data_IF_955464826072
#
_entry.id   IF_955464826072
#
_cell.length_a   1.000
_cell.length_b   1.000
_cell.length_c   1.000
_cell.angle_alpha   90.00
_cell.angle_beta   90.00
_cell.angle_gamma   90.00
#
_symmetry.space_group_name_H-M   'P 1'
#
loop_
_entity.id
_entity.type
_entity.pdbx_description
1 polymer ?
#
# COMPACT_ATOMS: atom_id res chain seq x y z
N UNK A 1 -6.14 0.37 -16.23
CA UNK A 1 -5.26 0.90 -15.01
C UNK A 1 -6.49 1.39 -14.08
N UNK A 2 -7.76 1.73 -14.12
CA UNK A 2 -8.88 2.21 -13.44
C UNK A 2 -9.24 0.94 -12.75
N UNK A 3 -9.64 -0.26 -12.92
CA UNK A 3 -9.50 -1.09 -11.97
C UNK A 3 -8.43 -1.47 -11.02
N UNK A 4 -7.41 -1.76 -11.47
CA UNK A 4 -6.37 -1.52 -10.23
C UNK A 4 -6.13 -0.26 -9.69
N UNK A 5 -6.36 0.39 -9.93
CA UNK A 5 -6.03 1.70 -8.50
C UNK A 5 -7.47 1.93 -8.18
N UNK A 6 -8.60 1.26 -8.10
CA UNK A 6 -9.94 1.29 -7.59
C UNK A 6 -10.06 0.07 -6.22
N UNK A 7 -8.99 -0.88 -6.82
CA UNK A 7 -8.65 -2.30 -6.15
C UNK A 7 -7.78 -1.75 -4.72
N UNK A 8 -6.78 -1.03 -5.05
CA UNK A 8 -5.60 -0.44 -3.99
C UNK A 8 -6.21 0.59 -3.17
N UNK A 9 -6.93 1.29 -3.23
CA UNK A 9 -8.08 2.17 -2.75
C UNK A 9 -9.08 1.40 -2.23
N UNK A 10 -9.74 0.71 -2.39
CA UNK A 10 -10.80 -0.38 -1.42
C UNK A 10 -9.53 -0.96 -0.73
N UNK A 11 -8.62 -1.64 -0.77
CA UNK A 11 -8.02 -2.75 0.32
C UNK A 11 -6.95 -1.80 1.10
N UNK A 12 -7.10 -0.49 0.80
CA UNK A 12 -6.73 0.53 1.77
C UNK A 12 -7.11 1.03 2.53
N UNK A 13 -8.49 1.40 2.34
CA UNK A 13 -9.60 1.48 3.32
C UNK A 13 -10.36 0.47 3.86
N UNK A 14 -10.24 -1.00 3.35
CA UNK A 14 -10.93 -1.96 4.33
C UNK A 14 -9.47 -2.45 5.76
N UNK A 15 -8.12 -2.55 4.98
CA UNK A 15 -7.07 -2.56 5.79
C UNK A 15 -6.75 -1.84 6.99
N UNK A 16 -7.01 -0.41 6.93
CA UNK A 16 -7.29 0.61 7.73
C UNK A 16 -8.45 0.68 8.74
N UNK A 17 -9.91 0.62 7.88
CA UNK A 17 -10.92 1.34 8.67
C UNK A 17 -11.70 0.13 8.50
N UNK A 18 -11.85 -0.99 8.04
CA UNK A 18 -12.58 -2.22 8.44
C UNK A 18 -11.20 -3.25 9.00
N UNK A 19 -10.05 -2.56 9.38
CA UNK A 19 -9.57 -3.92 10.52
C UNK A 19 -9.04 -5.02 10.14
N UNK A 20 -9.00 -5.11 8.66
CA UNK A 20 -8.72 -6.54 8.03
C UNK A 20 -7.55 -6.52 8.27
N UNK A 21 -6.59 -6.41 9.17
CA UNK A 21 -5.32 -6.64 9.68
C UNK A 21 -4.66 -8.50 9.57
N UNK A 22 -5.62 -9.16 8.79
CA UNK A 22 -5.36 -10.87 8.62
C UNK A 22 -4.77 -10.29 6.82
N UNK A 23 -4.94 -9.41 6.01
CA UNK A 23 -4.19 -8.90 4.79
C UNK A 23 -2.92 -9.20 5.06
N UNK A 24 -2.62 -8.66 5.89
CA UNK A 24 -1.33 -8.32 6.25
C UNK A 24 -0.55 -9.50 6.91
N UNK A 25 -0.13 -10.48 5.69
CA UNK A 25 0.33 -11.86 5.88
C UNK A 25 1.75 -11.86 6.73
N UNK A 26 2.21 -10.98 7.38
CA UNK A 26 3.73 -11.21 8.21
C UNK A 26 3.33 -10.54 9.31
N UNK A 27 2.01 -9.80 9.80
CA UNK A 27 1.25 -9.62 11.09
C UNK A 27 0.13 -11.19 11.27
N UNK A 28 -0.04 -11.65 10.14
CA UNK A 28 -1.12 -12.21 10.79
C UNK A 28 -0.61 -13.89 11.05
N UNK A 29 0.72 -14.33 10.82
CA UNK A 29 1.47 -15.30 11.24
C UNK A 29 2.32 -14.97 12.14
N UNK A 30 2.15 -14.05 13.18
CA UNK A 30 2.91 -14.03 14.01
C UNK A 30 2.15 -14.09 15.30
N UNK A 31 2.97 -14.75 16.18
CA UNK A 31 1.81 -15.70 17.50
C UNK A 31 1.59 -14.13 18.40
N UNK A 32 0.71 -14.37 19.02
CA UNK A 32 0.06 -13.61 20.15
C UNK A 32 0.70 -12.37 20.55
N UNK A 33 2.29 -13.29 21.12
CA UNK A 33 3.32 -12.55 21.93
C UNK A 33 4.21 -11.45 21.35
N UNK A 34 4.27 -12.11 19.84
CA UNK A 34 4.97 -11.12 19.32
C UNK A 34 3.91 -10.00 18.61
N UNK A 35 2.61 -10.31 18.75
CA UNK A 35 1.81 -9.65 17.39
C UNK A 35 1.54 -8.04 18.47
N UNK A 36 1.44 -8.14 19.66
CA UNK A 36 1.28 -7.56 21.02
C UNK A 36 2.46 -6.66 21.19
N UNK A 37 3.95 -6.46 20.18
CA UNK A 37 4.74 -5.71 19.79
C UNK A 37 4.59 -4.75 19.49
N UNK A 38 3.77 -4.67 18.11
CA UNK A 38 3.77 -3.93 16.87
C UNK A 38 2.16 -3.12 16.79
N UNK A 39 3.01 -1.45 16.79
CA UNK A 39 1.23 -1.09 16.40
C UNK A 39 0.59 -1.37 15.41
N UNK A 40 -0.12 -2.04 15.44
CA UNK A 40 -0.87 -2.87 13.79
C UNK A 40 -1.87 -1.49 13.04
N UNK A 41 -2.27 -0.56 13.72
CA UNK A 41 -2.76 0.50 13.57
C UNK A 41 -1.74 1.99 12.84
N UNK A 42 -0.73 1.82 13.42
CA UNK A 42 0.42 2.59 12.68
C UNK A 42 0.19 2.04 11.20
N UNK A 43 0.69 0.52 11.07
CA UNK A 43 0.91 -0.51 9.94
C UNK A 43 -0.03 -0.08 9.01
N UNK A 44 -0.77 -0.35 9.86
CA UNK A 44 -2.45 -0.31 8.82
C UNK A 44 -2.60 0.97 8.02
N UNK A 45 -2.43 2.48 8.70
CA UNK A 45 -2.14 3.48 8.58
C UNK A 45 -1.75 3.43 7.00
N UNK A 46 -0.13 3.01 7.40
CA UNK A 46 1.08 3.30 6.05
C UNK A 46 1.00 2.10 4.95
N UNK A 47 0.05 1.31 5.66
CA UNK A 47 -0.30 0.61 3.93
C UNK A 47 -1.68 1.26 3.38
N UNK A 48 -2.49 1.87 3.89
CA UNK A 48 -3.56 2.48 3.30
C UNK A 48 -2.70 3.94 2.34
N UNK A 49 -1.76 4.79 3.00
CA UNK A 49 -1.57 5.38 2.60
C UNK A 49 -0.50 5.78 1.49
N UNK A 50 -0.11 4.41 1.34
CA UNK A 50 1.20 3.92 0.05
C UNK A 50 0.03 2.96 -0.79
N UNK A 51 -0.50 2.54 -0.50
CA UNK A 51 -1.78 2.39 -1.43
C UNK A 51 -2.82 2.93 -2.39
N UNK A 52 -2.52 4.04 -1.48
CA UNK A 52 -3.62 5.39 -2.01
C UNK A 52 -2.49 6.55 -2.88
N UNK A 53 -1.41 6.80 -2.74
CA UNK A 53 -0.34 6.89 -3.23
C UNK A 53 -0.49 6.12 -4.98
N UNK A 54 0.03 4.56 -4.75
CA UNK A 54 0.02 4.04 -5.79
C UNK A 54 -0.65 4.36 -6.88
N UNK A 55 -2.50 4.03 -6.30
CA UNK A 55 -3.90 4.46 -7.30
C UNK A 55 -3.29 5.52 -7.81
N UNK A 56 -3.32 6.88 -6.86
CA UNK A 56 -3.15 8.25 -7.67
C UNK A 56 -2.09 7.95 -8.94
N UNK A 57 -0.60 7.60 -8.52
CA UNK A 57 0.04 7.74 -9.64
C UNK A 57 -0.58 6.62 -10.72
N UNK A 58 -1.32 5.88 -10.40
CA UNK A 58 -1.53 5.01 -11.59
C UNK A 58 -2.80 6.01 -12.59
N UNK A 59 -3.68 6.33 -11.67
CA UNK A 59 -4.68 6.79 -12.18
C UNK A 59 -3.92 8.28 -12.96
N UNK A 60 -2.86 9.05 -12.18
CA UNK A 60 -2.50 9.94 -13.29
C UNK A 60 -1.64 9.41 -14.94
N UNK A 61 -0.50 8.28 -14.38
CA UNK A 61 -0.56 6.93 -15.59
C UNK A 61 -1.79 7.45 -16.60
N UNK A 62 -2.76 6.95 -16.11
CA UNK A 62 -4.05 7.02 -17.30
C UNK A 62 -4.21 7.86 -18.07
N UNK A 63 -4.60 9.03 -17.18
CA UNK A 63 -5.01 10.32 -17.62
C UNK A 63 -4.01 11.09 -18.71
N UNK A 64 -2.37 10.98 -18.26
CA UNK A 64 -1.20 11.55 -18.79
C UNK A 64 -1.03 10.78 -19.91
N UNK A 65 -1.47 9.02 -20.37
CA UNK A 65 -1.49 8.18 -21.12
C UNK A 65 -2.55 8.98 -22.39
N UNK A 66 -3.85 9.15 -21.80
CA UNK A 66 -4.78 9.39 -22.93
C UNK A 66 -4.33 10.32 -23.66
N UNK A 67 -4.25 11.75 -22.64
CA UNK A 67 -4.27 12.83 -23.27
C UNK A 67 -2.48 13.51 -24.10
N UNK A 68 -1.73 12.25 -24.23
CA UNK A 68 -0.61 12.08 -24.79
C UNK A 68 -0.97 11.61 -25.57
N UNK A 69 -1.56 10.87 -26.02
CA UNK A 69 -1.94 9.90 -26.89
C UNK A 69 -0.80 8.46 -26.85
N UNK A 70 -0.57 8.66 -25.86
CA UNK A 70 1.06 7.26 -25.67
C UNK A 70 0.57 5.94 -24.88
N UNK A 71 -0.22 4.88 -25.25
CA UNK A 71 -0.54 3.93 -24.20
C UNK A 71 0.55 3.58 -23.24
N UNK A 72 2.06 3.61 -23.78
CA UNK A 72 2.93 2.69 -23.16
C UNK A 72 3.27 3.59 -21.76
N UNK A 73 2.57 4.93 -21.74
CA UNK A 73 2.60 5.58 -20.41
C UNK A 73 1.80 4.88 -19.35
N UNK A 74 0.83 4.35 -19.12
CA UNK A 74 0.15 3.51 -18.53
C UNK A 74 1.13 2.58 -17.62
N UNK A 75 1.92 1.80 -18.33
CA UNK A 75 2.37 0.49 -17.86
C UNK A 75 3.41 1.30 -17.49
N UNK A 76 4.69 2.22 -17.60
CA UNK A 76 5.70 3.05 -17.09
C UNK A 76 5.23 3.39 -15.40
N UNK A 77 3.93 4.08 -15.28
CA UNK A 77 3.03 4.59 -14.70
C UNK A 77 2.91 3.83 -13.31
N UNK A 78 2.71 2.53 -13.81
CA UNK A 78 2.53 1.36 -13.13
C UNK A 78 3.68 0.98 -12.42
N UNK A 79 3.85 0.60 -13.40
CA UNK A 79 5.42 0.05 -12.80
C UNK A 79 6.46 0.54 -11.64
N UNK A 80 6.28 2.07 -12.08
CA UNK A 80 7.06 3.03 -11.08
C UNK A 80 6.74 3.19 -9.52
N UNK A 81 4.93 3.15 -9.87
CA UNK A 81 4.20 3.01 -8.23
C UNK A 81 4.80 1.95 -7.84
N UNK A 82 4.32 0.38 -8.37
CA UNK A 82 4.99 -0.97 -7.88
C UNK A 82 6.56 -0.87 -7.03
N UNK A 83 7.42 -0.30 -7.94
CA UNK A 83 8.81 -0.56 -8.08
C UNK A 83 9.36 0.56 -6.69
N UNK A 84 8.11 2.02 -6.56
CA UNK A 84 8.90 2.32 -5.15
C UNK A 84 7.92 2.25 -4.16
N UNK A 85 6.46 1.79 -4.30
CA UNK A 85 5.10 1.87 -3.37
C UNK A 85 5.82 0.68 -2.59
N UNK A 86 6.19 -0.35 -3.14
CA UNK A 86 6.22 -1.98 -2.45
C UNK A 86 7.16 -1.75 -1.79
N UNK A 87 8.96 -1.32 -2.38
CA UNK A 87 10.15 -1.65 -1.61
C UNK A 87 10.12 -0.61 0.30
N UNK A 88 9.43 0.88 0.00
CA UNK A 88 8.79 1.70 0.94
C UNK A 88 8.10 1.45 1.23
N UNK A 89 6.98 0.66 1.20
CA UNK A 89 6.22 -0.12 2.54
C UNK A 89 6.75 -1.49 3.35
N UNK A 90 7.73 -2.38 2.55
CA UNK A 90 8.27 -3.17 2.85
C UNK A 90 9.44 -2.91 4.25
N UNK A 91 9.85 -2.02 3.97
CA UNK A 91 11.21 -1.03 4.98
C UNK A 91 10.70 -0.45 5.99
N UNK A 92 9.57 0.36 5.84
CA UNK A 92 8.80 1.21 6.87
C UNK A 92 8.15 0.47 7.42
N UNK A 93 7.41 -0.96 7.29
CA UNK A 93 6.39 -1.40 7.99
C UNK A 93 7.48 -2.22 9.14
N UNK A 94 8.48 -2.95 8.71
CA UNK A 94 9.46 -3.35 9.29
C UNK A 94 10.54 -2.34 9.95
N UNK A 95 10.32 -1.22 10.37
CA UNK A 95 11.44 -0.51 10.45
C UNK A 95 10.77 0.08 12.25
N UNK A 96 11.69 -0.19 13.13
CA UNK A 96 11.47 -0.13 14.78
C UNK A 96 10.18 1.39 15.07
N UNK A 97 9.89 1.55 14.43
CA UNK A 97 9.26 3.16 14.15
C UNK A 97 7.69 2.54 14.73
N UNK A 98 7.11 1.07 14.27
CA UNK A 98 6.12 0.49 14.38
C UNK A 98 6.05 -0.30 15.58
N UNK A 99 7.06 -0.50 16.05
CA UNK A 99 7.50 -1.62 17.22
C UNK A 99 7.07 -0.60 18.73
N UNK A 100 6.08 -1.34 20.13
CA UNK A 100 5.69 -0.49 20.93
C UNK A 100 7.05 -0.99 21.75
N UNK A 101 7.63 0.32 21.75
CA UNK A 101 9.14 0.27 23.48
C UNK A 101 8.15 -0.28 24.51
N UNK A 102 8.75 -1.14 25.04
CA UNK A 102 8.85 -2.03 26.14
C UNK A 102 9.45 -1.65 26.71
#
# INVERSE_FOLDING_TARGET
MILVAIIFIILGILIKHGKMYFLIAGYNTMTAKKKAKYNISGIATLMRNVMFAMAILILLGYYVSNWLNKPNLEMIFMFIAILIGLPYLLIKANSNKYKIKQ
#
